data_IF_083686482577
#
_entry.id   IF_083686482577
#
_cell.length_a   1.000
_cell.length_b   1.000
_cell.length_c   1.000
_cell.angle_alpha   90.00
_cell.angle_beta   90.00
_cell.angle_gamma   90.00
#
_symmetry.space_group_name_H-M   'P 1'
#
loop_
_entity.id
_entity.type
_entity.pdbx_description
1 polymer ?
#
# COMPACT_ATOMS: atom_id res chain seq x y z
N UNK A 1 0.77 23.95 3.25
CA UNK A 1 1.79 23.70 4.03
C UNK A 1 0.83 22.75 5.16
N UNK A 2 1.24 21.53 5.55
CA UNK A 2 0.99 20.37 6.34
C UNK A 2 2.34 20.18 7.37
N UNK A 3 2.53 21.05 7.80
CA UNK A 3 4.12 20.67 8.70
C UNK A 3 3.25 19.37 9.40
N UNK A 4 2.49 18.92 9.58
CA UNK A 4 2.06 17.89 10.39
C UNK A 4 1.84 16.57 9.92
N UNK A 5 2.30 15.50 10.30
CA UNK A 5 1.66 14.04 10.03
C UNK A 5 1.22 13.21 10.91
N UNK A 6 -0.51 13.22 11.62
CA UNK A 6 -0.70 12.25 12.45
C UNK A 6 -0.98 10.68 11.88
N UNK A 7 0.00 10.11 12.97
CA UNK A 7 0.31 8.61 12.26
C UNK A 7 -1.09 7.65 13.35
N UNK A 8 -1.89 6.87 13.27
CA UNK A 8 -2.94 6.11 13.86
C UNK A 8 -2.49 4.47 13.36
N UNK A 9 -1.78 3.95 14.27
CA UNK A 9 -1.61 2.10 14.73
C UNK A 9 -3.55 1.54 15.12
N UNK A 10 -3.65 1.48 14.19
CA UNK A 10 -5.03 0.81 13.87
C UNK A 10 -5.00 -1.05 14.72
N UNK A 11 -3.84 -1.52 15.39
CA UNK A 11 -3.68 -2.89 15.16
C UNK A 11 -4.08 -3.83 13.89
N UNK A 12 -4.11 -4.78 14.78
CA UNK A 12 -5.19 -5.73 13.37
C UNK A 12 -6.22 -5.84 13.55
N UNK A 13 -7.05 -6.03 11.99
CA UNK A 13 -8.23 -5.33 11.28
C UNK A 13 -8.23 -6.06 9.96
N UNK A 14 -9.51 -6.49 9.91
CA UNK A 14 -10.36 -7.04 8.55
C UNK A 14 -10.06 -5.91 7.51
N UNK A 15 -9.80 -6.46 6.25
CA UNK A 15 -9.14 -5.39 5.22
C UNK A 15 -9.98 -4.91 4.82
N UNK A 16 -12.03 -5.57 4.60
CA UNK A 16 -12.74 -4.33 4.09
C UNK A 16 -13.10 -3.55 5.09
N UNK A 17 -12.92 -3.56 6.74
CA UNK A 17 -13.09 -2.49 7.39
C UNK A 17 -12.12 -0.81 7.21
N UNK A 18 -11.15 -1.45 6.87
CA UNK A 18 -10.38 -0.59 7.13
C UNK A 18 -10.35 0.15 5.09
N UNK A 19 -10.31 -0.57 4.65
CA UNK A 19 -10.88 -0.04 3.02
C UNK A 19 -11.71 1.05 3.22
N UNK A 20 -12.95 1.07 4.14
CA UNK A 20 -14.06 1.47 3.86
C UNK A 20 -13.54 3.29 4.60
N UNK A 21 -12.63 2.46 6.11
CA UNK A 21 -12.36 3.83 6.50
C UNK A 21 -11.31 5.07 6.13
N UNK A 22 -10.45 4.17 4.72
CA UNK A 22 -9.59 5.09 4.06
C UNK A 22 -10.46 5.44 2.72
N UNK A 23 -11.70 5.04 2.37
CA UNK A 23 -12.64 5.76 1.58
C UNK A 23 -13.03 6.96 2.06
N UNK A 24 -13.32 6.71 3.69
CA UNK A 24 -14.01 7.68 4.22
C UNK A 24 -13.51 9.13 4.44
N UNK A 25 -12.05 8.67 4.84
CA UNK A 25 -11.23 9.72 4.77
C UNK A 25 -10.82 10.42 3.83
N UNK A 26 -10.31 9.92 2.57
CA UNK A 26 -10.23 10.35 1.30
C UNK A 26 -11.09 11.10 0.81
N UNK A 27 -13.06 10.98 1.07
CA UNK A 27 -13.91 11.77 1.48
C UNK A 27 -13.38 12.87 2.03
N UNK A 28 -13.31 12.78 2.85
CA UNK A 28 -13.62 14.48 4.19
C UNK A 28 -12.06 15.20 4.08
N UNK A 29 -11.31 14.82 3.03
CA UNK A 29 -9.75 15.55 2.83
C UNK A 29 -10.21 16.02 1.55
N UNK A 30 -11.07 15.50 0.29
CA UNK A 30 -11.46 15.89 -0.39
C UNK A 30 -12.29 17.16 -0.53
N UNK A 31 -13.27 16.97 0.34
CA UNK A 31 -14.03 17.65 0.70
C UNK A 31 -13.82 19.46 1.82
N UNK A 32 -12.26 19.11 1.94
CA UNK A 32 -12.04 20.09 3.27
C UNK A 32 -12.39 19.93 4.45
N UNK A 33 -12.91 18.91 5.00
CA UNK A 33 -13.14 18.73 6.22
C UNK A 33 -12.02 18.28 7.26
N UNK A 34 -11.14 17.84 6.71
CA UNK A 34 -10.02 17.46 7.07
C UNK A 34 -8.90 18.14 6.83
N UNK A 35 -7.94 18.63 7.44
CA UNK A 35 -6.90 19.28 6.81
C UNK A 35 -5.44 18.67 6.92
N UNK A 36 -5.46 17.66 8.23
CA UNK A 36 -4.35 16.95 8.44
C UNK A 36 -3.75 15.79 7.86
N UNK A 37 -2.68 15.61 7.18
CA UNK A 37 -2.08 14.50 6.49
C UNK A 37 -2.50 13.24 7.20
N UNK A 38 -2.83 11.88 7.29
CA UNK A 38 -2.58 10.64 7.79
C UNK A 38 -1.78 9.69 7.20
N UNK A 39 -1.41 9.24 8.40
CA UNK A 39 -0.38 7.89 8.15
C UNK A 39 -1.14 6.65 9.06
N UNK A 40 -2.17 5.97 8.40
CA UNK A 40 -2.78 5.08 8.70
C UNK A 40 -2.14 3.41 9.10
N UNK A 41 -1.08 2.58 9.95
CA UNK A 41 -0.31 1.80 10.16
C UNK A 41 -1.13 0.71 10.52
N UNK A 42 -1.67 -0.67 10.16
CA UNK A 42 -2.55 -2.02 10.22
C UNK A 42 -1.80 -3.25 9.83
N UNK A 43 -1.79 -4.24 10.73
CA UNK A 43 -1.90 -5.44 9.85
C UNK A 43 -3.21 -6.42 9.70
N UNK A 44 -3.47 -6.82 8.61
CA UNK A 44 -4.38 -7.04 8.38
C UNK A 44 -5.21 -9.06 8.53
N UNK A 45 -5.70 -9.56 9.05
CA UNK A 45 -6.56 -10.79 8.28
C UNK A 45 -5.92 -11.33 6.96
N UNK A 46 -5.89 -12.43 6.74
CA UNK A 46 -5.14 -13.23 5.37
C UNK A 46 -6.33 -12.46 4.54
N UNK A 47 -6.13 -12.08 3.06
CA UNK A 47 -6.71 -11.39 2.54
C UNK A 47 -5.94 -11.79 1.26
N UNK A 48 -6.36 -12.02 0.31
CA UNK A 48 -5.50 -11.72 -1.17
C UNK A 48 -6.27 -10.47 -2.13
N UNK A 49 -6.12 -9.57 -2.49
CA UNK A 49 -6.32 -8.15 -3.28
C UNK A 49 -6.01 -8.06 -4.82
N UNK A 50 -7.52 -7.68 -5.44
CA UNK A 50 -7.29 -8.04 -6.90
C UNK A 50 -7.38 -6.48 -7.29
N UNK A 51 -6.04 -5.85 -7.37
CA UNK A 51 -5.99 -4.16 -8.21
C UNK A 51 -6.56 -4.21 -9.49
N UNK A 52 -6.44 -2.79 -10.20
CA UNK A 52 -7.23 -2.52 -11.44
C UNK A 52 -6.41 -3.17 -12.42
N UNK A 53 -4.85 -3.68 -11.95
CA UNK A 53 -4.53 -4.50 -13.24
C UNK A 53 -4.24 -6.14 -13.11
N UNK A 54 -4.68 -6.43 -12.38
CA UNK A 54 -4.95 -8.06 -12.17
C UNK A 54 -5.33 -8.78 -13.60
N UNK A 55 -4.96 -9.82 -13.54
CA UNK A 55 -4.67 -10.49 -14.84
C UNK A 55 -5.23 -11.77 -14.36
N UNK A 56 -5.99 -12.51 -15.24
CA UNK A 56 -6.49 -14.29 -15.15
C UNK A 56 -5.42 -14.85 -14.45
N UNK A 57 -4.13 -14.38 -15.60
CA UNK A 57 -3.12 -15.76 -15.50
C UNK A 57 -2.09 -15.11 -14.07
N UNK A 58 -2.72 -14.09 -12.88
CA UNK A 58 -1.66 -13.81 -11.67
C UNK A 58 -3.04 -14.46 -10.87
N UNK A 59 -3.88 -15.01 -11.14
CA UNK A 59 -4.60 -15.63 -9.76
C UNK A 59 -4.79 -17.26 -10.43
N UNK A 60 -3.82 -18.19 -9.97
CA UNK A 60 -4.15 -19.69 -10.64
C UNK A 60 -5.01 -20.03 -9.74
N UNK A 61 -5.42 -19.89 -8.79
CA UNK A 61 -6.66 -20.70 -7.87
C UNK A 61 -7.61 -19.88 -8.29
N UNK A 62 -9.03 -20.42 -8.51
CA UNK A 62 -10.12 -19.61 -8.67
C UNK A 62 -10.21 -18.91 -7.19
N UNK A 63 -10.99 -17.73 -6.92
CA UNK A 63 -11.43 -17.50 -5.46
C UNK A 63 -11.94 -18.13 -4.47
N UNK A 64 -12.96 -19.07 -4.60
CA UNK A 64 -13.23 -19.94 -3.75
C UNK A 64 -12.48 -20.93 -3.41
N UNK A 65 -11.60 -21.01 -4.15
CA UNK A 65 -10.77 -22.02 -3.71
C UNK A 65 -9.60 -21.57 -2.77
N UNK A 66 -9.69 -19.94 -2.83
CA UNK A 66 -8.77 -19.30 -1.91
C UNK A 66 -9.37 -18.76 -0.60
N UNK A 67 -10.48 -18.63 -0.45
CA UNK A 67 -11.71 -18.62 0.34
C UNK A 67 -11.74 -20.51 1.01
N UNK A 68 -11.74 -20.91 0.70
CA UNK A 68 -11.82 -22.61 1.31
C UNK A 68 -10.24 -22.70 2.21
N UNK A 69 -9.39 -21.97 1.33
CA UNK A 69 -7.94 -22.04 2.64
C UNK A 69 -7.84 -21.08 3.44
N UNK A 70 -8.90 -20.14 4.01
CA UNK A 70 -9.33 -19.12 4.32
C UNK A 70 -8.72 -17.65 4.06
N UNK A 71 -8.43 -17.32 2.87
CA UNK A 71 -7.66 -16.00 2.78
C UNK A 71 -9.31 -15.56 1.75
N UNK A 72 -9.62 -14.33 2.03
CA UNK A 72 -10.33 -13.43 1.74
C UNK A 72 -9.87 -12.71 0.27
N UNK A 73 -10.97 -12.60 -0.69
CA UNK A 73 -10.69 -12.20 -1.84
C UNK A 73 -11.35 -11.46 -2.15
N UNK A 74 -10.70 -10.09 -2.52
CA UNK A 74 -11.55 -8.62 -2.12
C UNK A 74 -10.72 -7.77 -3.49
N UNK A 75 -11.93 -6.95 -4.69
CA UNK A 75 -11.37 -6.52 -5.74
C UNK A 75 -11.43 -5.12 -5.20
N UNK A 76 -10.29 -4.40 -5.85
CA UNK A 76 -10.10 -2.91 -4.68
C UNK A 76 -9.23 -1.92 -5.87
N UNK A 77 -9.68 -0.79 -5.73
CA UNK A 77 -9.04 0.67 -6.51
C UNK A 77 -7.34 0.52 -7.21
N UNK A 78 -6.90 -0.15 -5.84
CA UNK A 78 -5.41 0.55 -5.58
C UNK A 78 -5.06 -0.12 -7.98
N UNK A 79 -4.22 0.56 -8.25
CA UNK A 79 -3.23 0.37 -8.86
C UNK A 79 -2.32 -0.64 -8.66
N UNK A 80 -1.86 -1.78 -9.57
CA UNK A 80 -1.01 -2.65 -9.44
C UNK A 80 -1.86 -4.47 -10.16
N UNK A 81 -1.52 -5.12 -9.58
CA UNK A 81 -2.08 -6.92 -9.79
C UNK A 81 -2.35 -7.12 -8.94
N UNK A 82 -2.64 -8.44 -7.98
CA UNK A 82 -3.03 -9.14 -6.98
C UNK A 82 -1.54 -9.05 -6.09
N UNK A 83 -1.74 -9.21 -4.93
CA UNK A 83 -0.89 -9.23 -3.74
C UNK A 83 -1.89 -9.93 -2.89
N UNK A 84 -0.96 -10.54 -1.57
CA UNK A 84 -1.45 -10.90 -0.29
C UNK A 84 -0.68 -10.09 0.50
N UNK A 85 -2.54 -9.63 1.90
CA UNK A 85 -1.77 -9.24 2.91
C UNK A 85 -2.09 -10.08 4.10
N UNK A 86 -1.59 -10.29 5.49
CA UNK A 86 -1.89 -11.03 6.24
C UNK A 86 -1.14 -10.93 7.58
N UNK A 87 -0.83 -11.49 8.58
CA UNK A 87 -0.34 -11.48 10.07
C UNK A 87 1.24 -11.26 9.85
N UNK A 88 1.90 -10.28 10.54
CA UNK A 88 3.21 -10.23 10.38
C UNK A 88 3.56 -9.50 8.89
N UNK A 89 2.79 -8.83 8.63
CA UNK A 89 3.01 -7.65 7.66
C UNK A 89 2.44 -6.40 7.75
N UNK A 90 3.39 -5.23 8.46
CA UNK A 90 2.99 -4.26 8.21
C UNK A 90 2.47 -2.91 7.08
N UNK A 91 0.93 -3.00 6.68
CA UNK A 91 0.33 -2.28 6.02
C UNK A 91 0.34 -0.48 6.39
N UNK A 92 0.90 0.22 5.78
CA UNK A 92 0.88 1.31 5.63
C UNK A 92 -0.27 2.61 4.74
N UNK A 93 -0.70 3.49 5.16
CA UNK A 93 -2.00 3.86 4.14
C UNK A 93 -2.33 5.07 4.23
N UNK A 94 -1.30 5.89 3.41
CA UNK A 94 -1.19 7.59 3.81
C UNK A 94 -2.25 7.92 2.93
N UNK A 95 -3.17 8.99 3.54
CA UNK A 95 -3.71 9.80 3.27
C UNK A 95 -3.83 11.49 2.95
N UNK A 96 -2.93 11.66 2.10
CA UNK A 96 -2.34 13.36 1.96
C UNK A 96 -3.09 13.92 0.91
N UNK A 97 -2.80 14.92 0.78
CA UNK A 97 -3.29 15.93 -0.19
C UNK A 97 -2.09 15.97 -1.00
N UNK A 98 -2.17 15.85 -2.10
CA UNK A 98 -0.73 15.82 -2.70
C UNK A 98 -0.78 17.32 -3.78
N UNK A 99 -1.77 18.25 -3.29
CA UNK A 99 -1.86 19.48 -3.92
C UNK A 99 -0.73 20.19 -2.72
N UNK A 100 -1.08 20.05 -1.78
CA UNK A 100 0.34 20.64 -0.44
C UNK A 100 1.33 19.96 -0.23
N UNK A 101 1.85 18.99 -1.73
CA UNK A 101 2.97 18.14 -1.38
C UNK A 101 3.69 18.60 -3.02
N UNK A 102 3.26 17.39 -3.93
CA UNK A 102 3.21 17.59 -5.29
C UNK A 102 2.16 16.50 -6.22
N UNK A 103 1.62 17.41 -7.16
CA UNK A 103 0.34 16.92 -8.08
C UNK A 103 1.65 15.85 -8.71
N UNK A 104 1.73 14.43 -8.59
CA UNK A 104 2.37 13.68 -9.13
C UNK A 104 2.69 12.43 -8.78
N UNK A 105 2.11 11.26 -9.04
CA UNK A 105 1.69 10.03 -8.90
C UNK A 105 3.52 9.32 -8.89
N UNK A 106 4.05 9.84 -9.98
CA UNK A 106 6.04 9.31 -9.60
C UNK A 106 6.20 9.62 -8.69
N UNK A 107 6.68 10.99 -8.18
CA UNK A 107 7.26 11.57 -7.42
C UNK A 107 6.60 10.62 -6.08
N UNK A 108 5.32 10.55 -6.21
CA UNK A 108 4.81 9.76 -4.69
C UNK A 108 5.48 8.61 -4.49
N UNK A 109 5.32 7.71 -5.54
CA UNK A 109 5.60 6.43 -5.46
C UNK A 109 7.00 6.35 -4.98
N UNK A 110 7.95 7.46 -5.68
CA UNK A 110 8.99 7.31 -5.57
C UNK A 110 9.37 7.78 -3.97
N UNK A 111 8.37 8.48 -3.39
CA UNK A 111 8.64 8.63 -1.81
C UNK A 111 8.38 7.85 -1.08
N UNK A 112 7.79 7.21 -1.28
CA UNK A 112 6.78 5.86 -0.50
C UNK A 112 8.22 5.19 -0.46
N UNK A 113 8.64 4.61 -1.79
CA UNK A 113 9.72 3.71 -1.72
C UNK A 113 11.36 4.12 -1.21
N UNK A 114 11.45 5.47 -1.29
CA UNK A 114 12.40 6.43 -0.47
C UNK A 114 12.37 5.64 0.90
N UNK A 115 11.00 6.27 1.60
CA UNK A 115 10.69 5.93 2.97
C UNK A 115 11.21 4.66 3.39
N UNK A 116 10.42 3.72 2.84
CA UNK A 116 11.12 2.54 3.51
C UNK A 116 12.11 2.04 3.00
N UNK A 117 13.09 2.19 1.97
CA UNK A 117 14.32 2.02 1.95
C UNK A 117 15.10 2.91 3.23
N UNK A 118 14.69 3.91 3.48
CA UNK A 118 15.39 4.60 4.96
C UNK A 118 14.93 3.78 5.82
N UNK A 119 13.72 3.57 6.00
CA UNK A 119 13.79 2.94 7.16
C UNK A 119 14.07 1.12 7.37
N UNK A 120 14.39 0.66 6.49
CA UNK A 120 15.14 -0.57 6.33
C UNK A 120 16.36 0.00 6.73
N UNK A 121 17.34 0.35 6.30
CA UNK A 121 18.38 1.03 6.94
C UNK A 121 18.79 1.35 7.57
N UNK A 122 17.79 2.01 8.69
CA UNK A 122 17.58 1.91 9.78
C UNK A 122 18.07 0.68 10.72
N UNK A 123 17.23 -0.43 10.22
CA UNK A 123 17.40 -2.00 10.71
C UNK A 123 18.46 -2.15 10.54
N UNK A 124 19.56 -2.11 9.45
CA UNK A 124 20.68 -2.51 8.77
C UNK A 124 20.69 -3.10 7.82
N UNK A 125 19.02 -3.20 6.75
CA UNK A 125 19.03 -3.66 5.89
C UNK A 125 19.62 -3.20 4.13
N UNK A 126 20.10 -3.44 3.71
CA UNK A 126 20.23 -2.69 2.75
C UNK A 126 18.92 -2.87 1.24
N UNK A 127 18.45 -1.98 1.03
CA UNK A 127 17.40 -2.38 0.35
C UNK A 127 17.46 -1.25 -1.20
N UNK A 128 16.73 -1.63 -2.00
CA UNK A 128 17.04 -0.85 -3.32
C UNK A 128 15.45 -0.78 -4.07
N UNK A 129 15.59 0.09 -4.88
CA UNK A 129 14.38 -0.29 -6.23
C UNK A 129 15.06 -0.73 -7.15
N UNK A 130 13.89 -1.66 -8.05
CA UNK A 130 14.31 -2.53 -9.03
C UNK A 130 13.98 -1.90 -10.62
N UNK A 131 14.76 -1.42 -11.18
CA UNK A 131 14.34 -0.66 -12.60
C UNK A 131 13.59 -1.45 -13.42
N UNK A 132 12.44 -0.51 -13.63
CA UNK A 132 10.88 -1.23 -14.20
C UNK A 132 9.72 -1.84 -13.43
N UNK A 133 10.29 -1.52 -11.57
CA UNK A 133 9.57 -2.57 -11.14
C UNK A 133 8.83 -1.82 -9.70
N UNK A 134 7.45 -1.66 -9.29
CA UNK A 134 7.50 -0.96 -8.28
C UNK A 134 7.51 -1.65 -7.05
N UNK A 135 8.09 -1.40 -6.21
CA UNK A 135 8.27 -1.59 -4.84
C UNK A 135 9.81 -1.93 -3.96
N UNK A 136 10.11 -2.13 -3.00
CA UNK A 136 11.32 -2.37 -2.06
C UNK A 136 11.86 -3.43 -2.41
N UNK A 137 13.39 -3.70 -2.87
CA UNK A 137 14.00 -5.41 -3.10
C UNK A 137 15.10 -4.93 -1.99
N UNK A 138 15.54 -6.23 -1.42
CA UNK A 138 16.90 -6.64 -1.23
C UNK A 138 17.23 -7.84 -1.67
N UNK A 139 18.33 -7.77 -1.79
CA UNK A 139 19.36 -9.13 -2.62
C UNK A 139 18.69 -9.54 -3.95
N UNK A 140 17.91 -8.79 -4.96
CA UNK A 140 16.84 -9.59 -5.56
C UNK A 140 15.47 -10.37 -5.53
N UNK A 141 15.24 -9.76 -4.04
CA UNK A 141 14.07 -10.38 -3.47
C UNK A 141 12.84 -9.33 -2.93
N UNK A 142 12.01 -9.52 -3.28
CA UNK A 142 11.15 -7.89 -3.06
C UNK A 142 10.36 -8.17 -1.42
N UNK A 143 10.99 -7.30 -0.81
CA UNK A 143 10.76 -7.08 0.62
C UNK A 143 9.22 -6.05 1.00
N UNK A 144 8.83 -4.96 0.02
CA UNK A 144 7.44 -4.55 0.09
C UNK A 144 7.27 -4.31 -1.35
N UNK A 145 5.87 -4.12 -1.09
CA UNK A 145 4.60 -4.20 -2.09
C UNK A 145 4.36 -3.04 -2.51
N UNK A 146 4.05 -1.83 -3.29
CA UNK A 146 3.50 -0.78 -3.16
C UNK A 146 2.45 -1.15 -4.62
N UNK A 147 1.06 -0.19 -4.18
CA UNK A 147 -0.17 0.10 -4.51
C UNK A 147 -1.06 0.91 -4.47
N UNK A 148 -1.10 1.97 -5.21
CA UNK A 148 -1.65 3.40 -4.43
C UNK A 148 -3.09 3.76 -5.73
N UNK A 149 -3.75 4.12 -4.93
CA UNK A 149 -4.85 5.46 -5.90
C UNK A 149 -4.70 6.78 -5.06
N UNK A 150 -5.08 7.59 -6.21
CA UNK A 150 -5.30 8.61 -6.02
C UNK A 150 -6.45 9.50 -6.47
N UNK A 151 -7.45 10.38 -6.08
CA UNK A 151 -8.41 10.90 -6.15
C UNK A 151 -8.43 12.07 -5.99
N UNK A 152 -8.72 13.18 -6.87
CA UNK A 152 -8.41 14.80 -7.06
C UNK A 152 -7.23 14.81 -6.26
N UNK A 153 -6.34 14.02 -6.19
CA UNK A 153 -5.16 14.68 -5.01
C UNK A 153 -4.91 14.32 -4.31
N UNK A 154 -6.12 13.69 -3.60
CA UNK A 154 -6.46 13.00 -2.25
C UNK A 154 -5.61 11.07 -2.59
N UNK A 155 -4.32 10.97 -1.52
CA UNK A 155 -4.18 9.19 -2.22
C UNK A 155 -4.86 8.77 -0.59
N UNK A 156 -4.83 7.29 -1.31
CA UNK A 156 -5.55 6.17 -0.70
C UNK A 156 -5.13 4.78 -0.51
N UNK A 157 -4.77 3.72 -0.11
CA UNK A 157 -3.92 2.56 0.03
C UNK A 157 -2.89 3.24 -0.07
N UNK A 158 -1.76 2.32 0.21
CA UNK A 158 -0.17 2.74 -0.03
C UNK A 158 0.75 1.35 -0.03
N UNK A 159 1.30 1.05 0.79
CA UNK A 159 2.42 -0.10 0.84
C UNK A 159 2.17 -1.23 1.77
N UNK A 160 2.66 -2.38 1.63
CA UNK A 160 2.86 -3.23 2.60
C UNK A 160 4.33 -4.08 2.40
N UNK A 161 4.84 -3.96 3.78
CA UNK A 161 6.27 -4.14 4.19
C UNK A 161 6.14 -6.06 4.80
N UNK A 162 7.05 -6.69 4.37
CA UNK A 162 6.91 -8.05 5.15
C UNK A 162 7.95 -7.68 6.07
N UNK A 163 7.16 -8.11 7.64
CA UNK A 163 8.21 -8.30 8.86
C UNK A 163 8.59 -9.53 8.99
N UNK A 164 7.17 -10.01 9.63
CA UNK A 164 7.66 -11.34 9.91
C UNK A 164 6.35 -12.19 9.41
N UNK A 165 6.16 -11.80 7.60
CA UNK A 165 4.91 -12.43 7.55
C UNK A 165 5.73 -13.91 6.80
N UNK A 166 4.18 -14.83 6.71
CA UNK A 166 4.15 -16.06 6.41
C UNK A 166 4.39 -15.72 4.72
N UNK A 167 5.45 -15.93 4.06
CA UNK A 167 5.57 -15.90 2.67
C UNK A 167 5.05 -16.82 2.12
N UNK A 168 4.59 -18.24 2.62
CA UNK A 168 3.89 -19.40 1.43
C UNK A 168 2.95 -18.71 1.12
N UNK A 169 2.07 -17.86 1.54
CA UNK A 169 0.69 -17.47 1.16
C UNK A 169 0.86 -16.79 -0.16
N UNK A 170 2.21 -16.16 -0.98
CA UNK A 170 3.01 -15.29 -2.00
C UNK A 170 2.39 -16.36 -3.36
N UNK A 171 2.63 -18.40 -2.74
CA UNK A 171 3.00 -19.04 -3.48
C UNK A 171 1.59 -19.54 -4.43
N UNK A 172 0.56 -18.84 -4.15
CA UNK A 172 -0.83 -19.17 -4.22
C UNK A 172 -1.16 -17.83 -5.43
N UNK A 173 -0.76 -17.24 -5.41
CA UNK A 173 -0.84 -16.11 -6.28
C UNK A 173 0.36 -16.08 -7.38
N UNK A 174 0.23 -15.38 -8.59
CA UNK A 174 1.54 -14.65 -8.78
C UNK A 174 1.71 -13.18 -8.73
N UNK A 175 2.91 -12.49 -7.73
CA UNK A 175 2.74 -11.42 -6.83
C UNK A 175 3.17 -10.18 -7.71
N UNK A 176 2.23 -9.28 -7.99
CA UNK A 176 2.56 -8.60 -9.15
C UNK A 176 2.51 -8.30 -10.64
N UNK A 177 2.14 -9.87 -10.57
CA UNK A 177 1.90 -10.05 -12.02
C UNK A 177 3.46 -10.34 -12.47
N UNK A 178 4.35 -10.67 -11.51
CA UNK A 178 5.71 -10.68 -12.48
C UNK A 178 6.21 -12.30 -11.78
N UNK A 179 6.30 -13.15 -12.77
CA UNK A 179 6.92 -14.44 -12.60
C UNK A 179 8.21 -14.97 -12.08
N UNK A 180 8.64 -15.51 -10.81
CA UNK A 180 9.71 -15.83 -10.98
C UNK A 180 9.89 -14.65 -9.17
N UNK A 181 9.01 -13.76 -9.25
CA UNK A 181 9.57 -12.80 -8.11
C UNK A 181 9.66 -13.55 -6.65
N UNK A 182 10.80 -13.77 -6.24
CA UNK A 182 10.97 -14.39 -4.44
C UNK A 182 10.29 -13.06 -3.86
N UNK A 183 10.12 -13.22 -2.65
CA UNK A 183 9.27 -12.37 -1.65
C UNK A 183 10.23 -13.09 -0.26
N UNK A 184 9.99 -11.64 0.32
CA UNK A 184 11.18 -11.94 1.51
C UNK A 184 11.02 -10.90 2.78
N UNK A 185 11.48 -10.96 3.92
CA UNK A 185 11.07 -10.59 4.42
C UNK A 185 11.99 -9.81 5.82
N UNK A 186 11.41 -8.82 6.63
CA UNK A 186 12.65 -8.34 7.34
C UNK A 186 13.50 -9.16 8.47
N UNK A 187 12.13 -10.50 8.77
CA UNK A 187 12.97 -11.21 9.50
C UNK A 187 13.86 -11.95 8.43
N UNK A 188 13.14 -12.64 7.65
CA UNK A 188 14.15 -13.39 6.85
C UNK A 188 15.44 -12.85 6.67
N UNK A 189 15.54 -11.64 6.15
CA UNK A 189 16.91 -11.09 5.83
C UNK A 189 17.96 -10.54 7.13
N UNK A 190 17.31 -10.00 8.19
CA UNK A 190 18.22 -10.35 9.81
C UNK A 190 18.45 -11.76 10.29
N UNK A 191 18.02 -12.82 9.64
CA UNK A 191 17.85 -13.72 10.45
C UNK A 191 17.55 -14.04 12.11
N UNK A 192 16.31 -12.98 12.23
CA UNK A 192 15.96 -12.84 13.40
C UNK A 192 14.61 -13.56 13.79
N UNK A 193 14.02 -14.23 14.97
CA UNK A 193 12.74 -14.79 15.11
C UNK A 193 12.15 -13.94 15.89
N UNK A 194 12.70 -12.57 16.88
CA UNK A 194 11.81 -12.43 17.85
C UNK A 194 10.87 -11.12 17.12
N UNK A 195 9.65 -11.79 16.63
CA UNK A 195 8.66 -11.15 15.59
C UNK A 195 8.11 -9.86 16.38
N UNK A 196 7.73 -9.85 17.68
CA UNK A 196 7.11 -8.79 18.50
C UNK A 196 7.80 -7.52 18.77
N UNK A 197 8.95 -7.91 18.73
CA UNK A 197 10.53 -6.95 18.73
C UNK A 197 10.60 -6.39 17.49
N UNK A 198 10.97 -7.13 16.46
CA UNK A 198 11.03 -6.44 14.99
C UNK A 198 9.62 -5.61 14.62
N UNK A 199 8.84 -6.02 14.82
CA UNK A 199 7.62 -5.34 14.94
C UNK A 199 7.96 -4.08 15.06
N UNK A 200 7.74 -3.94 16.83
CA UNK A 200 7.22 -2.49 17.12
C UNK A 200 8.77 -1.79 16.51
N UNK A 201 10.38 -2.26 16.24
CA UNK A 201 11.57 -2.01 15.94
C UNK A 201 10.85 -1.18 14.51
N UNK A 202 10.56 -1.63 13.26
CA UNK A 202 10.09 -2.01 12.06
C UNK A 202 9.32 -0.57 11.79
N UNK A 203 8.25 -0.85 12.70
CA UNK A 203 6.98 -0.17 12.51
C UNK A 203 7.50 1.70 12.91
N UNK A 204 8.58 2.02 14.06
CA UNK A 204 8.92 2.88 14.43
C UNK A 204 10.08 4.03 13.40
N UNK A 205 10.83 2.39 12.73
CA UNK A 205 11.88 3.29 11.53
C UNK A 205 10.88 3.46 10.78
N UNK A 206 9.75 2.79 9.94
CA UNK A 206 8.80 3.30 9.22
C UNK A 206 8.44 4.82 9.39
N UNK A 207 7.45 4.68 10.52
CA UNK A 207 7.15 6.22 10.95
C UNK A 207 8.13 7.42 11.23
N UNK A 208 9.59 7.48 11.25
CA UNK A 208 9.82 8.31 11.49
C UNK A 208 10.82 8.56 10.01
N UNK A 209 11.09 7.09 9.42
CA UNK A 209 11.59 7.45 7.64
C UNK A 209 10.39 8.42 6.92
N UNK A 210 9.22 7.71 7.16
CA UNK A 210 8.18 8.28 6.28
C UNK A 210 8.37 9.89 6.61
N UNK A 211 8.37 10.59 7.54
CA UNK A 211 8.08 11.49 8.31
C UNK A 211 9.34 12.53 7.66
N UNK A 212 10.60 11.80 7.58
CA UNK A 212 11.95 12.55 7.37
C UNK A 212 11.85 12.98 5.75
N UNK A 213 11.22 11.82 4.97
CA UNK A 213 11.04 11.76 3.34
C UNK A 213 10.10 12.63 2.94
N UNK A 214 9.20 12.91 3.42
CA UNK A 214 7.82 13.84 3.46
C UNK A 214 8.07 15.37 3.44
N UNK A 215 9.09 15.05 4.66
CA UNK A 215 9.45 16.76 5.18
C UNK A 215 8.76 17.32 6.21
N UNK A 216 7.79 16.44 6.89
CA UNK A 216 6.86 16.60 8.07
C UNK A 216 7.63 17.67 9.25
N UNK A 217 7.43 18.33 9.99
CA UNK A 217 8.41 19.25 10.68
C UNK A 217 7.92 18.61 12.03
N UNK A 218 6.32 18.01 12.52
CA UNK A 218 6.15 17.20 13.54
C UNK A 218 5.07 16.01 13.04
N UNK A 219 5.97 14.73 13.50
CA UNK A 219 4.82 13.54 13.97
C UNK A 219 3.81 13.34 15.14
N UNK A 220 3.18 13.40 14.95
CA UNK A 220 2.00 13.22 16.06
C UNK A 220 1.10 11.59 16.04
N UNK A 221 1.81 10.87 16.88
CA UNK A 221 0.52 9.45 16.95
C UNK A 221 -0.84 9.75 17.54
N UNK A 222 -1.75 9.65 17.04
CA UNK A 222 -2.84 9.60 17.93
C UNK A 222 -3.69 8.14 18.23
N UNK A 223 -4.81 8.24 18.91
CA UNK A 223 -5.39 6.41 19.19
C UNK A 223 -6.35 7.30 17.97
N UNK A 224 -6.40 5.66 17.97
CA UNK A 224 -7.81 5.48 17.03
C UNK A 224 -9.37 6.25 16.85
N UNK A 225 -9.65 6.75 17.82
CA UNK A 225 -10.49 7.43 19.05
C UNK A 225 -10.38 9.08 17.93
N UNK A 226 -9.38 9.35 17.32
CA UNK A 226 -9.53 10.86 16.21
C UNK A 226 -10.21 10.26 14.71
N UNK A 227 -10.55 9.06 14.69
CA UNK A 227 -11.09 8.27 13.95
C UNK A 227 -12.86 8.20 14.07
N UNK A 228 -13.19 8.79 15.13
CA UNK A 228 -14.44 8.01 15.51
C UNK A 228 -15.66 8.75 15.17
N UNK A 229 -15.40 10.05 14.47
CA UNK A 229 -16.03 11.12 13.68
C UNK A 229 -16.14 10.55 12.24
N UNK A 230 -15.82 9.34 11.79
CA UNK A 230 -15.40 9.04 10.49
C UNK A 230 -16.76 8.42 10.16
N UNK A 231 -17.95 8.83 9.43
CA UNK A 231 -18.89 7.69 9.25
C UNK A 231 -18.50 6.71 8.38
N UNK A 232 -18.09 5.19 8.73
CA UNK A 232 -17.95 4.34 7.85
C UNK A 232 -19.47 3.61 7.48
N UNK A 233 -19.27 4.15 5.91
CA UNK A 233 -20.90 3.42 5.48
C UNK A 233 -20.91 1.62 5.71
N UNK A 234 -21.28 0.99 6.07
CA UNK A 234 -21.70 -0.23 6.16
C UNK A 234 -21.60 -0.96 4.93
N UNK A 235 -20.43 -1.80 4.23
CA UNK A 235 -20.74 -2.62 2.91
C UNK A 235 -21.88 -2.85 2.03
N UNK A 236 -23.17 -2.95 2.90
CA UNK A 236 -24.32 -3.66 2.46
C UNK A 236 -25.13 -2.20 1.75
N UNK A 237 -24.36 -1.23 1.69
CA UNK A 237 -25.58 -0.44 1.12
C UNK A 237 -24.82 0.42 0.15
N UNK A 238 -23.78 -0.58 -0.39
CA UNK A 238 -23.17 -0.42 -2.25
C UNK A 238 -24.25 -0.49 -2.98
N UNK A 239 -25.57 -0.94 -3.20
CA UNK A 239 -26.33 -1.26 -4.42
C UNK A 239 -26.98 -0.20 -4.48
N UNK A 240 -27.49 1.29 -3.83
CA UNK A 240 -28.14 2.07 -4.37
C UNK A 240 -27.02 3.26 -4.75
N UNK A 241 -25.75 3.21 -4.98
CA UNK A 241 -24.99 4.29 -5.23
C UNK A 241 -24.51 3.99 -7.19
N UNK A 242 -24.88 2.97 -7.30
CA UNK A 242 -24.15 2.52 -8.55
C UNK A 242 -25.37 3.01 -10.17
N UNK A 243 -26.23 3.89 -9.66
CA UNK A 243 -27.39 4.21 -10.37
C UNK A 243 -27.48 5.83 -10.87
N UNK A 244 -26.57 6.57 -10.49
CA UNK A 244 -26.37 7.81 -10.91
C UNK A 244 -25.35 7.98 -11.67
N UNK A 245 -25.78 7.67 -13.24
CA UNK A 245 -24.88 8.66 -14.57
C UNK A 245 -23.45 7.91 -14.50
N UNK A 246 -23.38 7.53 -16.21
CA UNK A 246 -22.32 7.48 -16.71
C UNK A 246 -21.29 8.56 -17.03
N UNK A 247 -20.06 8.91 -16.53
CA UNK A 247 -19.20 9.77 -16.68
C UNK A 247 -18.20 9.39 -17.61
N UNK A 248 -18.22 10.05 -18.86
CA UNK A 248 -18.08 9.44 -20.46
C UNK A 248 -16.05 9.17 -19.44
N UNK A 249 -15.20 8.11 -20.38
CA UNK A 249 -14.32 7.65 -20.00
C UNK A 249 -13.29 9.07 -20.48
N UNK A 250 -12.51 9.28 -19.86
CA UNK A 250 -11.39 9.89 -20.49
C UNK A 250 -10.60 10.34 -19.24
N UNK A 251 -9.05 9.72 -18.81
CA UNK A 251 -8.52 9.49 -18.48
C UNK A 251 -7.07 9.02 -18.75
N UNK A 252 -5.92 9.20 -19.39
CA UNK A 252 -4.95 8.31 -19.24
C UNK A 252 -4.46 6.71 -18.93
N UNK A 253 -4.45 6.35 -19.94
CA UNK A 253 -4.19 4.86 -19.80
C UNK A 253 -2.55 5.03 -19.18
N UNK A 254 -2.17 4.54 -18.23
CA UNK A 254 -1.12 4.23 -17.75
C UNK A 254 -0.43 3.08 -18.19
N UNK A 255 -0.09 2.84 -19.74
CA UNK A 255 0.63 1.72 -20.45
C UNK A 255 2.50 2.84 -20.38
N UNK A 256 2.92 1.88 -19.72
CA UNK A 256 4.50 1.81 -19.78
C UNK A 256 4.67 2.03 -21.67
N UNK A 257 5.73 3.46 -21.87
CA UNK A 257 5.89 2.98 -23.19
C UNK A 257 7.22 1.90 -22.90
N UNK A 258 7.03 1.33 -24.02
CA UNK A 258 8.12 0.68 -23.77
C UNK A 258 9.30 1.07 -25.43
N UNK A 259 10.36 0.92 -24.59
CA UNK A 259 11.90 1.36 -25.26
C UNK A 259 12.10 0.55 -26.53
N UNK A 260 11.58 1.56 -27.82
CA UNK A 260 12.19 0.80 -28.94
C UNK A 260 13.38 1.62 -28.73
N UNK A 261 14.46 0.44 -28.97
CA UNK A 261 15.27 0.57 -29.60
C UNK A 261 15.43 0.71 -31.01
N UNK A 262 16.25 2.14 -30.90
CA UNK A 262 16.67 2.78 -32.35
C UNK A 262 17.68 2.24 -33.14
N UNK A 263 17.85 1.53 -33.93
CA UNK A 263 18.65 0.82 -34.94
C UNK A 263 19.16 2.30 -35.47
N UNK A 264 20.33 2.81 -35.76
CA UNK A 264 20.95 3.71 -36.16
C UNK A 264 21.67 2.56 -37.70
N UNK A 265 21.21 3.00 -38.44
CA UNK A 265 22.01 3.03 -39.99
C UNK A 265 22.36 4.06 -40.66
N UNK A 266 23.70 3.96 -41.01
CA UNK A 266 23.96 5.24 -41.93
C UNK A 266 25.58 5.42 -41.35
#
# INVERSE_FOLDING_TARGET
MSARLSVVDLGRRPYAEVLELQRALCRQRMAGERHEDLLLLVEHEPVVTLGRGTRASSLPLAPAELERRGLEVVEVERGGDVTYHGPGQLVGYPVLDLREHREDLHWYLRQLEAGLITALAALGLQAERSPGRTGVWTRGRKIASLGIHVKQWVTFHGFALNVSTDLSAFELIVPCGIEGVVMTSVAAELGRGDAAVLWDETREAVVTAFGETFGYEAVGRVTAGLLADVHVIPSGARDLLHDARAIPRQGPSLAEPALSAAKGSG
#
